data_IF_083801340369
#
_entry.id   IF_083801340369
#
_cell.length_a   1.000
_cell.length_b   1.000
_cell.length_c   1.000
_cell.angle_alpha   90.00
_cell.angle_beta   90.00
_cell.angle_gamma   90.00
#
_symmetry.space_group_name_H-M   'P 1'
#
loop_
_entity.id
_entity.type
_entity.pdbx_description
1 polymer ?
#
# COMPACT_ATOMS: atom_id res chain seq x y z
N UNK A 1 -46.56 2.64 -26.18
CA UNK A 1 -45.92 1.26 -25.40
C UNK A 1 -46.62 0.15 -25.52
N UNK A 2 -46.03 -0.91 -25.81
CA UNK A 2 -46.79 -2.69 -25.24
C UNK A 2 -46.26 -2.27 -24.26
N UNK A 3 -48.14 -3.06 -23.14
CA UNK A 3 -48.01 -3.21 -21.73
C UNK A 3 -46.38 -4.22 -21.61
N UNK A 4 -45.92 -4.83 -22.21
CA UNK A 4 -44.80 -6.06 -22.07
C UNK A 4 -43.81 -4.82 -22.06
N UNK A 5 -43.35 -3.46 -22.38
CA UNK A 5 -42.47 -2.27 -22.63
C UNK A 5 -42.32 -2.04 -20.72
N UNK A 6 -43.88 -1.45 -20.84
CA UNK A 6 -43.95 -0.34 -19.83
C UNK A 6 -43.64 -1.28 -18.66
N UNK A 7 -44.17 -2.83 -18.18
CA UNK A 7 -43.39 -3.74 -17.24
C UNK A 7 -42.19 -3.56 -17.23
N UNK A 8 -41.44 -3.76 -18.34
CA UNK A 8 -40.22 -3.80 -18.25
C UNK A 8 -39.02 -2.84 -17.95
N UNK A 9 -39.45 -1.53 -17.87
CA UNK A 9 -39.16 -0.20 -18.08
C UNK A 9 -39.67 -0.13 -16.35
N UNK A 10 -41.03 -0.46 -15.72
CA UNK A 10 -41.12 -0.41 -14.32
C UNK A 10 -40.12 -1.47 -13.06
N UNK A 11 -39.98 -2.77 -13.92
CA UNK A 11 -38.92 -3.48 -13.30
C UNK A 11 -37.53 -3.06 -13.10
N UNK A 12 -36.86 -2.39 -14.28
CA UNK A 12 -35.56 -1.58 -14.28
C UNK A 12 -36.22 -0.21 -13.45
N UNK A 13 -36.84 -0.04 -13.29
CA UNK A 13 -37.01 1.09 -11.95
C UNK A 13 -36.93 0.86 -10.62
N UNK A 14 -37.74 -0.36 -10.45
CA UNK A 14 -37.56 -0.79 -8.92
C UNK A 14 -35.93 -1.28 -8.81
N UNK A 15 -35.14 -1.53 -9.77
CA UNK A 15 -34.09 -2.55 -9.49
C UNK A 15 -32.87 -1.63 -9.51
N UNK A 16 -32.83 -0.67 -9.87
CA UNK A 16 -31.98 0.83 -10.00
C UNK A 16 -31.70 1.08 -9.08
N UNK A 17 -32.37 1.30 -7.61
CA UNK A 17 -32.10 1.60 -7.14
C UNK A 17 -30.79 0.58 -5.37
N UNK A 18 -31.05 -0.20 -6.47
CA UNK A 18 -30.07 -1.39 -5.27
C UNK A 18 -28.63 -1.39 -5.55
N UNK A 19 -28.34 -0.56 -7.01
CA UNK A 19 -26.90 -0.45 -7.25
C UNK A 19 -26.08 0.87 -6.54
N UNK A 20 -27.11 1.87 -6.04
CA UNK A 20 -26.64 3.03 -5.68
C UNK A 20 -26.39 2.36 -4.28
N UNK A 21 -26.71 1.41 -3.15
CA UNK A 21 -26.05 1.17 -1.78
C UNK A 21 -24.86 0.19 -1.69
N UNK A 22 -24.06 -0.18 -2.54
CA UNK A 22 -22.85 -0.92 -2.70
C UNK A 22 -22.48 -0.38 -1.56
N UNK A 23 -22.18 -0.84 -0.45
CA UNK A 23 -20.97 -0.18 0.59
C UNK A 23 -19.57 0.13 -0.15
N UNK A 24 -19.05 0.70 -0.51
CA UNK A 24 -17.68 0.67 -0.92
C UNK A 24 -17.01 0.92 0.48
N UNK A 25 -16.24 -0.72 0.36
CA UNK A 25 -15.15 -1.37 1.53
C UNK A 25 -14.16 -0.56 1.85
N UNK A 26 -13.62 0.71 2.07
CA UNK A 26 -12.07 1.03 2.33
C UNK A 26 -11.17 -0.21 2.41
N UNK A 27 -10.30 -0.34 1.87
CA UNK A 27 -8.98 -1.82 2.03
C UNK A 27 -8.93 -1.10 3.15
N UNK A 28 -8.56 -1.91 4.06
CA UNK A 28 -7.82 -1.82 5.45
C UNK A 28 -6.41 -2.00 5.30
N UNK A 29 -5.58 -1.18 5.72
CA UNK A 29 -4.49 -0.94 5.22
C UNK A 29 -4.03 -2.00 6.62
N UNK A 30 -3.04 -2.95 6.42
CA UNK A 30 -2.73 -3.62 7.66
C UNK A 30 -0.65 -3.85 7.86
N UNK A 31 -0.22 -2.99 7.06
CA UNK A 31 1.17 -2.57 6.97
C UNK A 31 2.15 -2.36 8.15
N UNK A 32 1.48 -1.97 8.87
CA UNK A 32 1.93 -1.53 10.46
C UNK A 32 2.11 -2.37 11.09
N UNK A 33 1.08 -3.22 11.22
CA UNK A 33 1.05 -4.52 12.59
C UNK A 33 1.51 -5.79 11.55
N UNK A 34 1.68 -6.06 10.36
CA UNK A 34 2.98 -6.47 9.46
C UNK A 34 4.43 -6.29 10.02
N UNK A 35 4.97 -4.91 9.90
CA UNK A 35 6.03 -4.82 10.15
C UNK A 35 6.60 -4.90 11.91
N UNK A 36 5.25 -4.72 12.79
CA UNK A 36 5.23 -5.03 14.22
C UNK A 36 5.19 -6.77 14.42
N UNK A 37 5.03 -7.15 13.88
CA UNK A 37 4.88 -8.52 14.00
C UNK A 37 6.31 -9.22 13.88
N UNK A 38 6.84 -9.05 12.54
CA UNK A 38 8.26 -9.10 12.21
C UNK A 38 9.36 -8.90 12.83
N UNK A 39 8.92 -7.57 13.76
CA UNK A 39 9.95 -6.89 14.86
C UNK A 39 11.26 -6.72 13.95
N UNK A 40 11.06 -6.43 12.61
CA UNK A 40 11.67 -5.64 11.29
C UNK A 40 11.28 -4.98 10.17
N UNK A 41 11.97 -3.57 10.32
CA UNK A 41 11.75 -2.47 8.98
C UNK A 41 12.48 -2.80 8.15
N UNK A 42 11.89 -3.75 6.60
CA UNK A 42 12.55 -3.33 5.74
C UNK A 42 12.44 -2.32 4.76
N UNK A 43 13.65 -1.63 4.36
CA UNK A 43 13.92 -0.01 3.61
C UNK A 43 14.40 -0.71 2.80
N UNK A 44 13.98 0.11 1.12
CA UNK A 44 14.76 -0.56 -0.36
C UNK A 44 14.94 0.85 -0.52
N UNK A 45 16.14 1.03 -0.96
CA UNK A 45 17.04 2.08 -1.73
C UNK A 45 17.51 1.89 -3.02
N UNK A 46 18.22 2.86 -3.64
CA UNK A 46 19.08 2.48 -5.21
C UNK A 46 20.63 2.18 -4.77
N UNK A 47 20.94 2.85 -3.32
CA UNK A 47 21.94 2.52 -3.24
C UNK A 47 23.13 3.34 -3.81
N UNK A 48 22.76 4.33 -4.40
CA UNK A 48 23.85 5.18 -5.85
C UNK A 48 23.89 6.56 -5.47
N UNK A 49 23.57 7.00 -4.59
CA UNK A 49 23.38 8.68 -4.11
C UNK A 49 24.45 9.17 -3.00
N UNK A 50 25.73 8.76 -2.95
CA UNK A 50 26.60 9.17 -1.65
C UNK A 50 26.20 10.71 -1.90
N UNK A 51 26.22 11.75 -0.51
CA UNK A 51 26.42 11.08 0.95
C UNK A 51 25.17 10.09 1.82
N UNK A 52 24.40 10.11 0.79
CA UNK A 52 22.62 9.77 1.58
C UNK A 52 22.34 8.41 1.57
N UNK A 53 22.53 8.05 0.25
CA UNK A 53 22.96 6.05 0.78
C UNK A 53 23.94 5.78 -0.63
N UNK A 54 24.59 4.66 -0.07
CA UNK A 54 25.57 4.54 -1.03
C UNK A 54 26.10 3.38 -1.09
N UNK A 55 26.68 2.51 -1.96
CA UNK A 55 27.39 1.33 -1.32
C UNK A 55 28.90 1.11 -1.30
N UNK A 56 29.24 0.91 -0.24
CA UNK A 56 30.86 0.93 0.22
C UNK A 56 30.98 -0.61 0.20
N UNK A 57 32.32 -0.73 -0.20
CA UNK A 57 33.24 -1.84 -0.04
C UNK A 57 33.89 -2.25 1.14
N UNK A 58 33.68 -2.76 2.22
CA UNK A 58 34.26 -3.15 3.77
C UNK A 58 34.98 -4.46 3.52
N UNK A 59 36.14 -4.73 3.85
CA UNK A 59 37.02 -6.07 3.82
C UNK A 59 36.46 -6.46 2.52
N UNK A 60 35.98 -6.13 1.75
CA UNK A 60 35.52 -7.07 -0.07
C UNK A 60 34.13 -7.74 0.96
N UNK A 61 33.53 -7.42 1.54
CA UNK A 61 31.63 -6.82 1.55
C UNK A 61 31.58 -5.82 1.20
N UNK A 62 29.90 -5.81 0.20
CA UNK A 62 28.93 -4.60 0.18
C UNK A 62 28.21 -4.02 1.34
N UNK A 63 28.73 -3.32 1.79
CA UNK A 63 27.72 -2.33 2.61
C UNK A 63 26.94 -1.24 2.42
N UNK A 64 26.01 -0.84 2.52
CA UNK A 64 24.86 0.24 2.15
C UNK A 64 25.07 0.81 3.38
N UNK A 65 25.43 1.99 3.32
CA UNK A 65 26.20 2.83 4.08
C UNK A 65 25.26 4.84 3.79
N UNK A 66 25.45 5.79 4.64
CA UNK A 66 24.95 6.87 4.52
C UNK A 66 24.19 7.65 5.33
N UNK A 67 24.05 8.71 5.08
CA UNK A 67 22.61 9.92 6.00
C UNK A 67 21.62 8.70 6.58
N UNK A 68 20.90 8.32 4.84
CA UNK A 68 19.62 8.26 5.04
C UNK A 68 19.39 6.35 5.87
N UNK A 69 20.65 5.98 5.49
CA UNK A 69 20.51 4.76 6.45
C UNK A 69 21.08 4.62 7.74
N UNK A 70 21.65 6.02 8.28
CA UNK A 70 21.78 6.34 9.59
C UNK A 70 20.36 6.33 10.38
N UNK A 71 19.90 7.23 9.73
CA UNK A 71 18.74 7.74 10.24
C UNK A 71 17.46 6.21 10.29
N UNK A 72 17.23 5.23 9.25
CA UNK A 72 16.43 4.36 9.06
C UNK A 72 17.50 3.24 10.64
N UNK A 73 18.74 3.00 11.00
CA UNK A 73 19.05 2.61 11.74
C UNK A 73 18.37 3.04 13.30
N UNK A 74 18.77 4.48 13.56
CA UNK A 74 18.03 5.11 15.02
C UNK A 74 16.39 4.89 15.16
N UNK A 75 15.83 4.69 14.19
CA UNK A 75 14.32 4.11 14.50
C UNK A 75 14.06 3.58 15.28
N UNK A 76 13.51 3.72 16.44
CA UNK A 76 13.26 2.78 17.61
C UNK A 76 12.49 1.40 17.04
N UNK A 77 13.43 0.27 17.42
CA UNK A 77 12.59 -0.28 17.76
C UNK A 77 11.29 -1.02 18.98
N UNK A 78 10.12 -0.94 18.65
CA UNK A 78 9.13 -0.70 19.67
C UNK A 78 9.35 -1.91 20.19
#
# INVERSE_FOLDING_TARGET
>A
MEKKVIGLIGMLVVFLPMFWSMPVSAQTDDSLQKVLDRGTLIVGTSADNPPKEYIRMNNGKEEIIGFDIDIAKKLPKN
#
